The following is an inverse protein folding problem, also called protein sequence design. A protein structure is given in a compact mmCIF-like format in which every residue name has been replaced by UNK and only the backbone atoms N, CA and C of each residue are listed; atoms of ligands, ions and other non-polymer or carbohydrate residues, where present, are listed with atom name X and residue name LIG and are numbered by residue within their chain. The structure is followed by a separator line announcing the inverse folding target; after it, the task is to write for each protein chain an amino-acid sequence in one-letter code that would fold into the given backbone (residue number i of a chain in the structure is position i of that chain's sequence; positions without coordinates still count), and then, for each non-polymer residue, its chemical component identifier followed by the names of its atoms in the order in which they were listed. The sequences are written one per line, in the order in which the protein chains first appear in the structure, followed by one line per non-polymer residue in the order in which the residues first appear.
data_IF_671109052195
#
_entry.id   IF_671109052195
#
_cell.length_a   1.000
_cell.length_b   1.000
_cell.length_c   1.000
_cell.angle_alpha   90.00
_cell.angle_beta   90.00
_cell.angle_gamma   90.00
#
_symmetry.space_group_name_H-M   'P 1'
#
loop_
_entity.id
_entity.type
_entity.pdbx_description
1 polymer ?
#
# COMPACT_ATOMS: atom_id res chain seq x y z
N UNK A 1 -1.88 -15.44 -20.62
CA UNK A 1 -2.31 -15.75 -19.17
C UNK A 1 -1.99 -14.73 -18.51
N UNK A 2 -3.36 -14.58 -17.56
CA UNK A 2 -3.52 -13.67 -16.86
C UNK A 2 -3.06 -13.78 -15.25
N UNK A 3 -2.05 -12.77 -14.53
CA UNK A 3 -1.90 -12.77 -13.02
C UNK A 3 -3.24 -12.54 -12.35
N UNK A 4 -3.33 -12.66 -11.42
CA UNK A 4 -4.70 -12.76 -10.48
C UNK A 4 -3.95 -13.01 -8.86
N UNK A 5 -3.91 -11.43 -8.46
CA UNK A 5 -3.20 -11.36 -7.02
C UNK A 5 -4.81 -11.31 -5.93
N UNK A 6 -4.49 -11.65 -4.96
CA UNK A 6 -5.90 -11.37 -3.81
C UNK A 6 -5.18 -11.29 -2.68
N UNK A 7 -6.24 -10.08 -2.00
CA UNK A 7 -5.61 -9.49 -0.55
C UNK A 7 -5.88 -10.19 0.39
N UNK A 8 -5.06 -9.96 1.30
CA UNK A 8 -5.95 -11.21 2.65
C UNK A 8 -6.92 -10.47 3.25
N UNK A 9 -7.66 -9.84 3.08
CA UNK A 9 -9.16 -9.60 3.25
C UNK A 9 -10.32 -10.47 2.37
N UNK A 10 -9.58 -10.42 1.06
CA UNK A 10 -10.28 -11.48 0.30
C UNK A 10 -10.06 -13.48 0.44
N UNK A 11 -9.13 -13.41 1.05
CA UNK A 11 -9.12 -15.00 2.09
C UNK A 11 -9.05 -15.10 3.57
N UNK A 12 -9.85 -13.90 4.01
CA UNK A 12 -10.33 -14.14 5.81
C UNK A 12 -11.15 -15.40 6.04
N UNK A 13 -11.79 -15.90 5.22
CA UNK A 13 -12.21 -17.58 6.16
C UNK A 13 -12.81 -18.10 4.99
N UNK A 14 -12.99 -19.49 5.13
CA UNK A 14 -13.17 -20.40 4.14
C UNK A 14 -14.28 -19.98 2.96
N UNK A 15 -15.46 -18.91 3.28
CA UNK A 15 -16.68 -18.44 2.40
C UNK A 15 -16.17 -17.51 1.60
N UNK A 16 -14.62 -16.62 1.99
CA UNK A 16 -13.79 -15.73 1.41
C UNK A 16 -13.62 -16.40 0.09
N UNK A 17 -12.58 -17.55 0.63
CA UNK A 17 -12.09 -18.42 -0.13
C UNK A 17 -12.35 -19.58 -1.30
N UNK A 18 -13.91 -19.87 -0.95
CA UNK A 18 -14.74 -20.55 -1.81
C UNK A 18 -15.29 -19.32 -3.21
N UNK A 19 -15.44 -18.49 -2.66
CA UNK A 19 -15.53 -16.81 -3.10
C UNK A 19 -14.25 -16.67 -4.22
N UNK A 20 -13.11 -16.52 -4.00
CA UNK A 20 -12.23 -16.77 -5.27
C UNK A 20 -11.97 -17.50 -5.84
N UNK A 21 -12.21 -18.82 -5.74
CA UNK A 21 -12.38 -19.85 -6.26
C UNK A 21 -13.07 -19.63 -7.19
N UNK A 22 -14.16 -19.09 -6.53
CA UNK A 22 -14.81 -19.09 -7.96
C UNK A 22 -14.58 -17.86 -9.18
N UNK A 23 -14.12 -16.83 -8.54
CA UNK A 23 -13.86 -15.81 -9.59
C UNK A 23 -12.59 -16.57 -10.31
N UNK A 24 -11.37 -17.16 -9.77
CA UNK A 24 -10.48 -18.17 -10.87
C UNK A 24 -11.13 -18.96 -11.66
N UNK A 25 -12.53 -19.55 -11.78
CA UNK A 25 -12.71 -20.87 -12.41
C UNK A 25 -13.58 -19.79 -13.43
N UNK A 26 -14.39 -18.76 -13.12
CA UNK A 26 -14.67 -18.11 -14.05
C UNK A 26 -13.37 -17.04 -15.10
N UNK A 27 -12.50 -16.80 -14.68
CA UNK A 27 -11.25 -16.09 -15.20
C UNK A 27 -10.26 -17.16 -16.32
N UNK A 28 -10.70 -18.54 -15.75
CA UNK A 28 -9.71 -20.15 -16.75
C UNK A 28 -10.43 -20.19 -17.80
N UNK A 29 -11.94 -19.65 -17.84
CA UNK A 29 -12.83 -20.14 -19.17
C UNK A 29 -12.44 -18.98 -20.47
N UNK A 30 -11.70 -18.06 -20.18
CA UNK A 30 -11.15 -16.79 -21.06
C UNK A 30 -9.46 -17.47 -21.24
N UNK A 31 -8.91 -17.53 -20.49
CA UNK A 31 -7.73 -17.51 -20.17
C UNK A 31 -6.82 -18.75 -19.63
N UNK A 32 -5.67 -19.19 -19.79
CA UNK A 32 -4.48 -19.48 -18.35
C UNK A 32 -4.86 -18.29 -17.50
N UNK A 33 -4.43 -18.67 -16.14
CA UNK A 33 -4.17 -18.01 -14.81
C UNK A 33 -3.04 -18.42 -14.18
N UNK A 34 -2.27 -17.38 -13.19
CA UNK A 34 -1.58 -17.36 -12.40
C UNK A 34 -1.97 -16.63 -11.17
N UNK A 35 -1.89 -17.38 -9.84
CA UNK A 35 -2.35 -16.97 -8.44
C UNK A 35 -1.66 -16.60 -7.96
N UNK A 36 -1.34 -15.52 -6.90
CA UNK A 36 -0.61 -14.77 -6.38
C UNK A 36 -1.71 -14.24 -4.76
N UNK A 37 -1.54 -15.23 -3.91
CA UNK A 37 -1.63 -15.08 -2.64
C UNK A 37 -1.19 -13.94 -1.28
N UNK A 38 -2.34 -13.24 -0.79
CA UNK A 38 -1.42 -12.54 0.57
C UNK A 38 -1.77 -13.93 1.27
N UNK A 39 -0.75 -13.90 2.81
CA UNK A 39 -1.50 -14.23 3.84
C UNK A 39 -2.86 -14.11 4.23
N UNK A 40 -3.35 -15.05 4.61
CA UNK A 40 -4.96 -14.81 5.73
C UNK A 40 -5.11 -13.43 6.44
N UNK A 41 -6.24 -12.82 6.64
CA UNK A 41 -6.62 -11.42 6.99
C UNK A 41 -6.31 -11.04 8.71
N UNK A 42 -5.00 -10.47 8.90
CA UNK A 42 -4.61 -10.58 10.34
C UNK A 42 -3.60 -11.68 10.69
N UNK A 43 -3.07 -12.61 9.77
CA UNK A 43 -2.24 -13.61 10.52
C UNK A 43 -0.66 -12.78 10.37
N UNK A 44 -0.24 -11.52 9.59
CA UNK A 44 1.06 -11.09 9.33
C UNK A 44 0.97 -10.68 10.69
N UNK A 45 -0.04 -9.76 11.23
CA UNK A 45 0.08 -8.84 12.67
C UNK A 45 0.19 -10.08 13.62
N UNK A 46 -0.70 -11.51 13.55
CA UNK A 46 -0.32 -12.33 15.02
C UNK A 46 1.24 -13.09 14.32
N UNK A 47 1.69 -12.91 13.63
CA UNK A 47 3.36 -13.12 13.46
C UNK A 47 4.09 -12.56 13.54
N UNK A 48 3.91 -10.94 13.80
CA UNK A 48 4.82 -9.72 14.02
C UNK A 48 4.31 -9.98 15.56
N UNK A 49 3.02 -10.23 16.57
CA UNK A 49 3.06 -9.98 17.58
C UNK A 49 3.91 -11.05 18.18
N UNK A 50 3.45 -12.31 17.88
CA UNK A 50 4.13 -13.67 17.89
C UNK A 50 5.66 -13.70 18.35
N UNK A 51 6.54 -13.10 17.06
CA UNK A 51 8.32 -13.28 17.12
C UNK A 51 8.48 -12.02 18.08
N UNK A 52 8.03 -10.92 18.34
CA UNK A 52 8.32 -9.81 19.24
C UNK A 52 7.97 -10.51 20.57
N UNK A 53 6.59 -10.87 21.56
CA UNK A 53 6.63 -11.80 22.20
C UNK A 53 7.93 -12.68 22.65
N UNK A 54 8.12 -13.29 21.42
CA UNK A 54 9.28 -14.44 22.03
C UNK A 54 10.43 -13.80 22.33
N UNK A 55 10.94 -13.05 21.42
CA UNK A 55 11.57 -11.90 21.53
C UNK A 55 11.79 -11.22 23.14
N UNK A 56 11.20 -10.90 23.70
CA UNK A 56 10.84 -10.89 25.26
C UNK A 56 10.94 -11.42 26.24
N UNK A 57 10.63 -13.11 25.86
CA UNK A 57 10.35 -13.99 26.39
C UNK A 57 9.00 -14.26 26.80
N UNK A 58 8.37 -13.40 26.51
CA UNK A 58 7.06 -13.69 26.95
C UNK A 58 5.91 -15.08 26.29
N UNK A 59 5.60 -15.76 27.47
CA UNK A 59 5.57 -17.34 26.56
C UNK A 59 4.32 -17.41 25.85
N UNK A 60 3.15 -16.11 25.91
CA UNK A 60 2.25 -15.90 25.75
C UNK A 60 2.00 -16.21 23.78
N UNK A 61 3.35 -16.37 23.14
CA UNK A 61 3.46 -16.81 22.04
C UNK A 61 3.24 -17.34 21.34
N UNK A 62 3.30 -19.03 22.17
CA UNK A 62 2.58 -20.02 22.30
C UNK A 62 0.86 -20.24 22.22
N UNK A 63 0.24 -19.09 22.36
CA UNK A 63 -1.11 -19.24 22.10
C UNK A 63 -1.44 -18.60 20.79
N UNK A 64 -0.52 -17.75 20.52
CA UNK A 64 -0.47 -17.00 19.11
C UNK A 64 -1.27 -17.86 18.35
N UNK A 65 0.48 -18.81 18.10
CA UNK A 65 0.93 -19.66 17.30
C UNK A 65 -0.44 -21.50 17.24
N UNK A 66 -1.00 -21.30 18.38
CA UNK A 66 -2.19 -22.55 18.69
C UNK A 66 -3.35 -22.02 18.02
N UNK A 67 -3.83 -20.69 18.41
CA UNK A 67 -4.69 -20.05 17.34
C UNK A 67 -4.75 -20.06 16.03
N UNK A 68 -3.57 -19.45 15.62
CA UNK A 68 -2.73 -19.66 14.04
C UNK A 68 -3.37 -21.21 13.64
N UNK A 69 -2.58 -22.15 14.15
CA UNK A 69 -3.03 -23.47 13.86
C UNK A 69 -4.50 -23.90 13.72
N UNK A 70 -5.23 -23.37 15.14
CA UNK A 70 -6.43 -23.99 14.70
C UNK A 70 -7.47 -22.99 13.81
N UNK A 71 -6.90 -21.90 13.59
CA UNK A 71 -7.29 -20.98 12.35
C UNK A 71 -7.30 -21.67 11.05
N UNK A 72 -5.98 -22.22 10.78
CA UNK A 72 -6.20 -22.87 9.15
C UNK A 72 -6.55 -24.30 9.48
N UNK A 73 -6.31 -25.37 10.31
CA UNK A 73 -7.03 -26.18 10.31
C UNK A 73 -8.34 -26.34 10.23
N UNK A 74 -9.00 -25.51 10.98
CA UNK A 74 -10.89 -25.11 10.71
C UNK A 74 -10.75 -24.97 9.31
N UNK A 75 -10.44 -23.60 8.53
CA UNK A 75 -10.39 -23.58 7.32
C UNK A 75 -10.25 -24.47 6.41
N UNK A 76 -9.57 -25.65 6.54
CA UNK A 76 -9.46 -26.59 5.89
C UNK A 76 -10.40 -27.64 6.13
N UNK A 77 -10.66 -27.99 7.12
CA UNK A 77 -11.99 -28.70 7.31
C UNK A 77 -13.01 -28.51 6.76
N UNK A 78 -13.58 -26.78 6.68
CA UNK A 78 -14.68 -26.28 6.25
C UNK A 78 -14.24 -26.53 4.81
N UNK A 79 -12.91 -26.36 3.71
CA UNK A 79 -12.85 -26.20 2.38
C UNK A 79 -13.00 -27.79 2.02
N UNK A 80 -12.08 -28.80 2.49
CA UNK A 80 -11.93 -29.80 1.98
C UNK A 80 -12.82 -31.10 2.12
N UNK A 81 -13.57 -32.06 1.30
CA UNK A 81 -13.91 -33.55 1.68
C UNK A 81 -12.84 -34.20 3.24
N UNK A 82 -13.32 -35.09 4.10
CA UNK A 82 -12.47 -35.44 4.65
C UNK A 82 -11.46 -36.63 4.29
N UNK A 83 -11.91 -37.03 3.16
CA UNK A 83 -10.05 -38.23 2.31
C UNK A 83 -9.65 -37.13 1.64
N UNK A 84 -10.05 -35.57 1.13
CA UNK A 84 -8.61 -34.81 0.92
C UNK A 84 -8.07 -34.19 1.78
N UNK A 85 -8.31 -33.84 3.05
CA UNK A 85 -7.67 -32.68 3.80
C UNK A 85 -6.85 -33.43 5.18
N UNK A 86 -6.54 -35.25 5.09
CA UNK A 86 -5.30 -35.13 5.62
C UNK A 86 -3.74 -34.94 4.97
N UNK A 87 -3.51 -35.03 3.49
CA UNK A 87 -2.24 -34.57 3.54
C UNK A 87 -2.43 -32.95 3.62
N UNK A 88 -3.03 -31.99 3.17
CA UNK A 88 -2.92 -30.54 4.06
C UNK A 88 -2.51 -30.04 4.91
N UNK A 89 -3.67 -31.25 6.22
CA UNK A 89 -3.18 -31.05 7.59
C UNK A 89 -2.30 -31.62 8.12
N UNK A 90 -1.57 -32.66 7.10
CA UNK A 90 -0.12 -32.95 7.82
C UNK A 90 0.75 -32.12 7.59
N UNK A 91 0.76 -31.34 6.53
CA UNK A 91 2.11 -30.39 5.74
C UNK A 91 1.80 -29.31 6.87
N UNK A 92 0.92 -28.55 6.46
CA UNK A 92 0.36 -27.48 7.65
C UNK A 92 0.74 -27.35 8.88
N UNK A 93 0.40 -28.53 10.03
CA UNK A 93 0.67 -28.99 10.78
C UNK A 93 2.08 -28.54 11.13
N UNK A 94 3.25 -29.53 9.88
CA UNK A 94 4.63 -29.45 10.11
C UNK A 94 5.38 -27.94 9.74
N UNK A 95 4.69 -27.23 9.39
CA UNK A 95 5.12 -25.84 9.05
C UNK A 95 4.59 -24.94 10.33
N UNK A 96 3.48 -25.54 11.08
CA UNK A 96 3.42 -24.66 12.40
C UNK A 96 4.30 -24.84 13.50
N UNK A 97 4.87 -26.45 13.37
CA UNK A 97 5.51 -26.97 14.22
C UNK A 97 6.80 -26.35 13.81
N UNK A 98 7.64 -26.26 12.87
CA UNK A 98 8.71 -25.34 12.24
C UNK A 98 8.90 -23.98 13.02
N UNK A 99 7.48 -23.17 12.85
CA UNK A 99 7.31 -21.84 13.47
C UNK A 99 7.47 -21.83 14.83
N UNK A 100 7.22 -23.22 15.06
CA UNK A 100 6.98 -22.86 17.13
C UNK A 100 8.92 -23.26 17.38
N UNK A 101 9.57 -23.93 16.80
CA UNK A 101 11.14 -24.36 16.59
C UNK A 101 11.36 -23.21 16.41
N UNK A 102 11.26 -22.16 15.60
CA UNK A 102 11.97 -20.59 15.48
C UNK A 102 11.29 -20.06 16.27
N UNK A 103 10.67 -19.72 16.90
CA UNK A 103 10.21 -18.88 17.69
C UNK A 103 10.48 -19.21 19.12
N UNK A 104 10.72 -20.73 19.33
CA UNK A 104 11.40 -21.15 20.90
C UNK A 104 12.92 -20.72 20.71
N UNK A 105 14.25 -20.72 19.53
CA UNK A 105 14.90 -20.01 19.08
C UNK A 105 15.19 -18.87 19.77
N UNK A 106 14.14 -18.00 19.09
CA UNK A 106 14.10 -16.83 19.49
C UNK A 106 13.99 -16.35 20.63
N UNK A 107 13.27 -16.67 21.69
CA UNK A 107 13.36 -16.45 23.22
C UNK A 107 14.02 -17.23 23.79
N UNK A 108 14.51 -18.02 23.70
CA UNK A 108 16.03 -18.70 23.97
C UNK A 108 17.06 -17.51 23.63
N UNK A 109 17.21 -16.82 22.81
CA UNK A 109 18.42 -15.97 22.65
C UNK A 109 17.76 -14.85 22.86
N UNK A 110 16.78 -14.27 23.23
CA UNK A 110 15.85 -13.02 23.32
C UNK A 110 16.12 -12.00 22.07
N UNK A 111 16.29 -12.41 20.88
CA UNK A 111 16.86 -11.26 19.79
C UNK A 111 15.90 -12.02 18.30
N UNK A 112 15.26 -11.01 18.17
CA UNK A 112 14.57 -11.24 16.54
C UNK A 112 15.14 -10.48 15.62
N UNK A 113 16.38 -10.57 14.82
CA UNK A 113 16.69 -9.77 13.37
C UNK A 113 15.38 -9.76 12.57
N UNK A 114 15.77 -8.80 11.61
CA UNK A 114 14.69 -8.27 10.51
C UNK A 114 14.98 -9.75 9.70
N UNK A 115 15.98 -10.31 9.52
CA UNK A 115 16.04 -11.92 8.77
C UNK A 115 15.05 -12.65 9.69
N UNK A 116 15.46 -12.72 11.25
CA UNK A 116 14.48 -13.29 11.48
C UNK A 116 13.19 -13.09 11.33
N UNK A 117 12.81 -12.33 10.96
CA UNK A 117 11.49 -11.49 11.24
C UNK A 117 10.99 -12.15 9.62
N UNK A 118 11.63 -11.79 8.56
CA UNK A 118 11.40 -12.03 7.05
C UNK A 118 11.31 -13.85 7.29
N UNK A 119 11.87 -14.42 7.82
CA UNK A 119 11.69 -15.97 7.81
C UNK A 119 9.92 -16.45 8.57
N UNK A 120 9.90 -15.66 10.00
CA UNK A 120 8.49 -15.71 10.54
C UNK A 120 7.59 -15.47 9.60
N UNK A 121 7.50 -14.44 9.17
CA UNK A 121 6.61 -13.70 7.87
C UNK A 121 6.12 -14.34 6.71
N UNK A 122 7.20 -15.51 6.27
CA UNK A 122 6.71 -16.06 5.40
C UNK A 122 6.15 -17.02 5.10
N UNK A 123 5.71 -17.56 6.49
CA UNK A 123 4.68 -18.65 7.13
C UNK A 123 3.26 -18.31 6.73
N UNK A 124 3.02 -17.37 6.57
CA UNK A 124 1.42 -16.48 6.47
C UNK A 124 1.21 -17.11 5.15
N UNK A 125 1.92 -16.54 3.83
CA UNK A 125 1.46 -16.54 2.78
C UNK A 125 1.93 -18.20 2.57
N UNK A 126 2.87 -18.76 2.69
CA UNK A 126 2.88 -20.22 2.46
C UNK A 126 1.69 -21.13 2.88
N UNK A 127 0.95 -21.22 4.06
CA UNK A 127 0.55 -22.01 4.99
C UNK A 127 -1.04 -21.57 4.11
N UNK A 128 -1.23 -20.02 3.91
CA UNK A 128 -2.29 -19.64 2.67
C UNK A 128 -2.06 -20.48 1.51
N UNK A 129 -1.30 -20.43 1.03
CA UNK A 129 -1.31 -20.92 -0.47
C UNK A 129 -1.44 -22.02 -0.72
N UNK A 130 -0.60 -23.24 0.20
CA UNK A 130 -0.94 -24.38 0.78
C UNK A 130 -2.45 -24.75 1.00
N UNK A 131 -3.00 -24.24 1.08
CA UNK A 131 -4.20 -24.53 1.62
C UNK A 131 -5.71 -24.23 0.65
N UNK A 132 -5.12 -22.73 -0.45
CA UNK A 132 -5.81 -22.63 -1.28
C UNK A 132 -5.45 -23.72 -2.44
N UNK A 133 -4.25 -23.70 -2.56
CA UNK A 133 -3.74 -24.92 -4.18
C UNK A 133 -4.30 -26.63 -3.40
N UNK A 134 -4.54 -26.44 -2.54
CA UNK A 134 -5.32 -28.14 -1.87
C UNK A 134 -6.78 -28.24 -2.22
N UNK A 135 -7.51 -26.58 -1.49
CA UNK A 135 -8.69 -26.43 -1.96
C UNK A 135 -9.19 -26.89 -3.52
N UNK A 136 -8.48 -25.84 -4.42
CA UNK A 136 -8.52 -25.84 -6.07
C UNK A 136 -8.55 -27.57 -6.64
N UNK A 137 -7.45 -28.36 -6.10
CA UNK A 137 -7.28 -29.79 -6.30
C UNK A 137 -8.54 -30.61 -6.03
N UNK A 138 -8.54 -30.50 -4.98
CA UNK A 138 -10.09 -31.32 -4.44
C UNK A 138 -11.57 -30.79 -5.43
N UNK A 139 -11.32 -29.71 -5.76
CA UNK A 139 -12.40 -28.78 -6.30
C UNK A 139 -12.14 -29.16 -8.04
N UNK A 140 -11.34 -30.30 -8.50
CA UNK A 140 -11.43 -30.98 -9.77
C UNK A 140 -10.62 -29.60 -11.04
N UNK A 141 -9.87 -28.79 -9.84
CA UNK A 141 -8.76 -27.83 -10.44
C UNK A 141 -7.35 -28.31 -10.38
N UNK A 142 -6.69 -28.66 -10.85
CA UNK A 142 -5.40 -29.00 -10.64
C UNK A 142 -4.57 -27.92 -10.64
N UNK A 143 -3.78 -27.63 -9.30
CA UNK A 143 -3.41 -26.41 -8.96
C UNK A 143 -2.24 -27.29 -8.62
N UNK A 144 -0.90 -26.17 -8.56
CA UNK A 144 0.18 -26.41 -7.57
C UNK A 144 0.51 -25.37 -6.67
N UNK A 145 1.15 -25.29 -5.40
CA UNK A 145 1.86 -24.21 -4.50
C UNK A 145 3.59 -24.51 -5.22
N UNK A 146 3.43 -22.56 -5.40
CA UNK A 146 4.93 -22.16 -6.27
C UNK A 146 5.56 -21.45 -4.47
N UNK A 147 6.40 -21.30 -4.47
CA UNK A 147 6.74 -20.44 -3.50
C UNK A 147 7.65 -19.94 -3.95
N UNK A 148 7.43 -18.37 -3.88
CA UNK A 148 8.27 -17.42 -4.83
C UNK A 148 9.39 -17.02 -4.28
N UNK A 149 9.91 -17.49 -3.23
CA UNK A 149 11.36 -17.66 -3.04
C UNK A 149 12.14 -18.21 -4.20
N UNK A 150 12.13 -19.47 -4.87
CA UNK A 150 12.52 -19.74 -5.72
C UNK A 150 12.62 -18.97 -6.99
N UNK A 151 11.87 -18.18 -7.32
CA UNK A 151 11.61 -17.21 -8.31
C UNK A 151 12.11 -16.21 -8.24
N UNK A 152 11.78 -14.74 -6.93
CA UNK A 152 12.33 -13.60 -6.64
C UNK A 152 13.40 -13.69 -6.07
N UNK A 153 14.39 -13.33 -6.71
CA UNK A 153 15.71 -12.96 -6.16
C UNK A 153 15.82 -11.79 -5.75
N UNK A 154 16.56 -11.13 -4.55
CA UNK A 154 17.01 -9.88 -4.12
C UNK A 154 17.96 -10.11 -3.48
N UNK A 155 18.56 -9.06 -2.82
CA UNK A 155 19.93 -8.52 -2.04
C UNK A 155 19.33 -8.94 -1.22
N UNK A 156 20.44 -8.72 0.43
CA UNK A 156 20.38 -9.58 1.45
C UNK A 156 19.99 -8.36 2.74
N UNK A 157 18.94 -7.34 1.71
CA UNK A 157 18.34 -6.39 2.58
C UNK A 157 17.24 -6.89 3.12
N UNK A 158 16.73 -6.80 4.32
CA UNK A 158 15.23 -7.46 4.94
C UNK A 158 15.11 -6.46 5.48
N UNK A 159 13.18 -6.50 5.73
CA UNK A 159 12.26 -6.17 5.61
C UNK A 159 11.63 -5.34 4.52
N UNK A 160 12.28 -5.25 3.90
CA UNK A 160 12.27 -4.32 1.98
C UNK A 160 13.12 -4.71 0.94
N UNK A 161 13.43 -5.77 0.66
CA UNK A 161 14.99 -6.06 -0.04
C UNK A 161 14.39 -5.68 -1.33
N UNK A 162 15.68 -5.19 -1.75
CA UNK A 162 15.68 -5.00 -3.77
C UNK A 162 15.76 -5.74 -4.95
N UNK A 163 14.68 -6.09 -5.49
CA UNK A 163 14.58 -6.98 -6.36
C UNK A 163 16.11 -7.26 -7.19
N UNK A 164 16.26 -8.02 -8.03
CA UNK A 164 16.70 -8.27 -9.16
C UNK A 164 16.35 -8.72 -10.07
N UNK A 165 15.62 -8.25 -10.78
CA UNK A 165 14.71 -8.01 -12.02
C UNK A 165 15.14 -9.10 -13.26
N UNK A 166 16.58 -9.17 -13.23
CA UNK A 166 16.66 -10.13 -14.80
C UNK A 166 16.89 -11.32 -14.48
N UNK A 167 17.16 -11.67 -13.08
CA UNK A 167 17.47 -12.99 -12.90
C UNK A 167 16.06 -13.28 -12.33
N UNK A 168 15.39 -12.24 -11.66
CA UNK A 168 13.48 -13.21 -11.42
C UNK A 168 12.70 -13.13 -12.56
N UNK A 169 13.16 -12.36 -13.58
CA UNK A 169 11.85 -12.85 -14.71
C UNK A 169 12.40 -14.03 -15.47
N UNK A 170 14.08 -13.88 -15.75
CA UNK A 170 14.07 -15.68 -15.90
C UNK A 170 14.09 -16.64 -15.38
N UNK A 171 13.86 -16.63 -13.76
CA UNK A 171 13.48 -17.92 -13.06
C UNK A 171 11.90 -17.94 -13.14
N UNK A 172 11.53 -16.50 -13.17
CA UNK A 172 9.87 -16.55 -12.90
C UNK A 172 9.13 -17.65 -13.81
N UNK A 173 9.56 -16.90 -15.21
CA UNK A 173 9.07 -17.56 -16.40
C UNK A 173 9.53 -18.93 -16.48
N UNK A 174 10.79 -19.74 -16.15
CA UNK A 174 11.35 -21.02 -16.03
C UNK A 174 10.02 -22.00 -15.15
N UNK A 175 9.72 -21.29 -14.56
CA UNK A 175 9.30 -22.01 -12.86
C UNK A 175 8.01 -22.43 -13.87
N UNK A 176 6.99 -20.83 -14.06
CA UNK A 176 5.82 -20.93 -14.28
C UNK A 176 5.59 -21.98 -15.96
N UNK A 177 6.47 -21.82 -16.74
CA UNK A 177 6.61 -23.00 -18.22
C UNK A 177 6.08 -24.14 -17.54
N UNK A 178 7.15 -24.96 -16.48
CA UNK A 178 6.79 -26.15 -15.80
C UNK A 178 5.56 -26.08 -14.72
N UNK A 179 4.98 -25.14 -14.74
CA UNK A 179 3.55 -25.75 -14.12
C UNK A 179 2.61 -26.88 -14.32
N UNK A 180 2.79 -27.95 -13.57
CA UNK A 180 1.93 -29.17 -13.76
C UNK A 180 0.28 -29.00 -13.45
N UNK A 181 -0.18 -27.14 -13.13
CA UNK A 181 -1.50 -27.27 -12.90
C UNK A 181 -1.48 -25.52 -12.70
N UNK A 182 -2.70 -24.60 -12.23
CA UNK A 182 -3.12 -23.87 -11.79
C UNK A 182 -1.79 -23.26 -10.66
N UNK A 183 -1.03 -22.26 -11.00
CA UNK A 183 0.47 -22.15 -9.94
C UNK A 183 -0.34 -20.83 -9.25
N UNK A 184 -0.47 -21.47 -7.58
CA UNK A 184 -0.57 -20.67 -6.51
C UNK A 184 0.54 -20.44 -6.11
N UNK A 185 0.85 -18.99 -6.06
CA UNK A 185 2.40 -18.39 -5.79
C UNK A 185 2.18 -17.37 -4.43
N UNK A 186 3.23 -17.88 -3.76
CA UNK A 186 3.21 -16.78 -2.54
C UNK A 186 3.64 -15.86 -2.61
N UNK A 187 2.73 -14.82 -2.49
CA UNK A 187 2.78 -13.27 -2.70
C UNK A 187 3.92 -12.65 -1.25
N UNK A 188 4.02 -11.64 -1.40
CA UNK A 188 5.49 -11.16 -0.46
C UNK A 188 6.70 -11.28 -0.35
N UNK A 189 6.92 -12.52 -0.31
CA UNK A 189 8.28 -13.49 -0.23
C UNK A 189 9.08 -13.81 -1.39
N UNK A 190 10.57 -13.47 -0.91
CA UNK A 190 11.48 -13.74 -1.74
C UNK A 190 12.75 -14.21 -1.03
N UNK A 191 13.83 -14.55 -1.87
CA UNK A 191 14.91 -14.93 -0.91
C UNK A 191 16.44 -14.29 -2.13
N UNK A 192 17.14 -13.97 -0.92
CA UNK A 192 18.50 -13.73 -1.42
C UNK A 192 19.50 -14.93 -2.25
N UNK A 193 20.57 -14.29 -3.19
CA UNK A 193 21.53 -15.43 -3.70
C UNK A 193 22.10 -16.28 -2.88
N UNK A 194 21.70 -16.43 -1.77
CA UNK A 194 22.59 -17.48 -0.80
C UNK A 194 21.14 -18.17 -0.11
N UNK A 195 19.98 -18.05 -0.75
CA UNK A 195 19.04 -18.98 -0.70
C UNK A 195 17.93 -18.43 0.90
N UNK A 196 18.43 -17.14 1.58
CA UNK A 196 18.45 -16.65 2.70
C UNK A 196 16.71 -16.25 2.22
N UNK A 197 15.75 -15.81 2.87
CA UNK A 197 14.23 -15.79 3.14
C UNK A 197 14.38 -14.44 3.27
N UNK A 198 14.05 -13.07 1.93
CA UNK A 198 13.39 -12.03 2.13
C UNK A 198 12.20 -11.84 1.83
N UNK A 199 12.24 -10.84 2.32
CA UNK A 199 10.60 -9.95 1.83
C UNK A 199 10.66 -8.89 1.41
N UNK A 200 9.51 -8.23 0.65
CA UNK A 200 9.27 -7.62 -0.15
C UNK A 200 8.89 -5.94 -0.03
N UNK A 201 8.68 -6.12 1.72
CA UNK A 201 7.85 -4.62 2.41
C UNK A 201 6.37 -4.50 2.14
N UNK A 202 6.12 -3.12 2.35
CA UNK A 202 4.89 -2.95 1.57
C UNK A 202 3.80 -3.18 0.58
N UNK A 203 3.01 -3.87 0.52
CA UNK A 203 1.89 -3.78 -0.36
C UNK A 203 2.94 -5.33 -1.35
N UNK A 204 4.31 -6.04 -1.01
CA UNK A 204 4.93 -7.14 -1.30
C UNK A 204 3.99 -8.07 -2.18
N UNK A 205 2.98 -8.63 -2.11
CA UNK A 205 2.17 -8.92 -2.51
C UNK A 205 1.95 -8.69 -4.21
N UNK A 206 0.90 -7.40 -4.06
CA UNK A 206 1.17 -6.74 -5.74
C UNK A 206 2.50 -6.68 -6.08
N UNK A 207 3.48 -6.69 -5.43
CA UNK A 207 4.53 -6.04 -6.46
C UNK A 207 5.25 -7.71 -6.83
N UNK A 208 4.92 -9.04 -6.05
CA UNK A 208 4.57 -10.21 -6.77
C UNK A 208 4.22 -9.94 -7.79
N UNK A 209 2.68 -10.24 -7.53
CA UNK A 209 1.51 -9.98 -9.06
C UNK A 209 2.56 -9.29 -9.99
N UNK A 210 3.16 -7.95 -9.82
CA UNK A 210 3.88 -7.23 -11.34
C UNK A 210 4.68 -8.02 -11.80
N UNK A 211 5.59 -8.39 -10.83
CA UNK A 211 6.88 -9.17 -11.32
C UNK A 211 6.75 -10.55 -12.22
N UNK A 212 5.77 -11.15 -11.53
CA UNK A 212 5.24 -12.16 -12.43
C UNK A 212 4.71 -12.02 -13.82
N UNK A 213 3.32 -10.97 -13.11
CA UNK A 213 2.98 -10.94 -14.48
C UNK A 213 4.23 -10.04 -16.08
N UNK A 214 5.19 -9.20 -15.30
CA UNK A 214 5.81 -8.81 -16.40
C UNK A 214 6.99 -9.80 -16.91
N UNK A 215 7.39 -10.59 -15.61
CA UNK A 215 8.37 -12.18 -16.04
C UNK A 215 7.56 -13.20 -17.51
N UNK A 216 5.80 -13.19 -17.56
CA UNK A 216 5.03 -13.82 -18.59
C UNK A 216 4.71 -13.20 -19.19
N UNK A 217 5.37 -11.95 -19.76
CA UNK A 217 4.57 -11.04 -20.34
C UNK A 217 2.72 -11.33 -20.66
N UNK A 218 2.22 -11.19 -19.40
CA UNK A 218 0.80 -11.43 -19.18
C UNK A 218 -0.15 -10.21 -19.86
N UNK A 219 -1.41 -11.05 -19.91
CA UNK A 219 -2.32 -10.25 -20.77
C UNK A 219 -3.12 -9.29 -19.65
N UNK A 220 -3.04 -9.35 -18.88
CA UNK A 220 -3.26 -8.29 -17.49
C UNK A 220 -2.58 -8.69 -16.06
N UNK A 221 -2.81 -7.50 -15.01
CA UNK A 221 -2.59 -8.25 -13.87
C UNK A 221 -3.89 -7.73 -12.79
N UNK A 222 -4.29 -8.52 -12.09
CA UNK A 222 -5.60 -7.80 -11.78
C UNK A 222 -5.69 -7.72 -10.21
N UNK A 223 -5.42 -7.12 -9.26
CA UNK A 223 -5.36 -6.59 -8.31
C UNK A 223 -6.96 -7.10 -7.43
N UNK A 224 -7.13 -8.22 -6.61
CA UNK A 224 -8.63 -8.01 -6.14
C UNK A 224 -8.22 -7.99 -4.53
N UNK A 225 -9.18 -6.98 -4.61
CA UNK A 225 -9.13 -6.58 -3.23
C UNK A 225 -11.03 -6.15 -2.58
N UNK A 226 -10.99 -5.50 -1.63
CA UNK A 226 -12.33 -5.03 -0.71
C UNK A 226 -13.00 -3.83 -1.13
N UNK A 227 -12.26 -3.13 -1.84
CA UNK A 227 -13.20 -2.06 -2.54
C UNK A 227 -13.59 -2.49 -4.11
N UNK A 228 -15.04 -1.96 -4.60
CA UNK A 228 -14.77 -1.90 -6.30
C UNK A 228 -14.07 -1.41 -7.49
N UNK A 229 -12.72 -0.46 -6.80
CA UNK A 229 -11.85 0.36 -7.60
C UNK A 229 -11.43 1.43 -7.07
N UNK A 230 -10.60 2.44 -7.98
CA UNK A 230 -10.42 3.93 -7.37
C UNK A 230 -11.88 4.59 -6.96
N UNK A 231 -12.04 4.86 -6.29
CA UNK A 231 -13.01 6.19 -5.99
C UNK A 231 -12.46 7.67 -6.76
N UNK A 232 -13.22 8.41 -6.84
CA UNK A 232 -12.87 9.60 -7.18
C UNK A 232 -13.50 10.70 -5.60
N UNK A 233 -13.25 10.48 -4.82
CA UNK A 233 -13.30 10.74 -3.91
C UNK A 233 -13.76 9.70 -2.08
N UNK A 234 -13.37 9.82 -1.30
CA UNK A 234 -13.17 8.91 -0.25
C UNK A 234 -15.38 9.06 0.09
N UNK A 235 -16.14 7.69 -0.23
CA UNK A 235 -17.76 7.51 -0.59
C UNK A 235 -17.85 8.12 1.25
N UNK A 236 -17.29 7.90 1.87
CA UNK A 236 -17.71 8.19 3.32
C UNK A 236 -17.98 9.27 3.94
N UNK A 237 -17.42 10.87 2.92
CA UNK A 237 -17.21 11.87 2.95
C UNK A 237 -18.22 12.52 1.62
N UNK A 238 -18.16 11.36 0.75
CA UNK A 238 -19.13 11.95 -0.51
C UNK A 238 -19.69 10.96 -0.90
N UNK A 239 -20.91 10.29 -0.53
CA UNK A 239 -21.94 9.74 -1.03
C UNK A 239 -22.70 9.65 -2.39
N UNK A 240 -22.08 10.51 -3.39
CA UNK A 240 -22.14 10.65 -4.80
C UNK A 240 -20.57 10.21 -5.31
N UNK A 241 -19.51 9.60 -5.07
CA UNK A 241 -18.57 10.01 -5.49
C UNK A 241 -18.80 8.33 -6.15
N UNK A 242 -17.83 8.27 -7.11
CA UNK A 242 -17.94 6.71 -7.97
C UNK A 242 -16.63 6.24 -8.16
N UNK A 243 -16.70 5.12 -8.89
CA UNK A 243 -15.98 4.27 -9.39
C UNK A 243 -15.15 5.05 -10.08
N UNK A 244 -13.61 5.28 -10.37
CA UNK A 244 -12.85 6.09 -12.01
C UNK A 244 -12.66 4.74 -12.52
N UNK A 245 -13.13 4.77 -14.11
CA UNK A 245 -12.79 3.14 -14.89
C UNK A 245 -11.31 3.19 -15.22
N UNK A 246 -10.56 4.43 -15.52
CA UNK A 246 -9.44 4.42 -15.81
C UNK A 246 -8.60 5.20 -15.48
N UNK A 247 -7.13 5.15 -15.39
CA UNK A 247 -6.52 6.44 -14.34
C UNK A 247 -5.18 6.02 -15.07
N UNK A 248 -3.75 7.22 -15.16
CA UNK A 248 -2.89 6.66 -15.15
C UNK A 248 -1.97 6.29 -14.26
N UNK A 249 -1.23 6.26 -14.19
CA UNK A 249 0.47 5.20 -13.06
C UNK A 249 0.37 6.39 -12.23
N UNK A 250 0.47 7.69 -13.15
CA UNK A 250 0.79 9.22 -12.50
C UNK A 250 -0.62 9.74 -11.77
N UNK A 251 -1.47 9.55 -12.01
CA UNK A 251 -2.63 9.68 -11.30
C UNK A 251 -2.98 8.91 -10.03
N UNK A 252 -2.21 7.45 -10.32
CA UNK A 252 -2.88 6.79 -9.07
C UNK A 252 -1.66 6.74 -8.04
N UNK A 253 -0.43 7.53 -8.41
CA UNK A 253 0.96 7.86 -7.44
C UNK A 253 0.27 8.65 -7.09
N UNK A 254 -0.61 9.74 -6.89
CA UNK A 254 -0.89 11.06 -6.27
C UNK A 254 -2.13 10.46 -5.40
N UNK A 255 -3.33 10.33 -5.87
CA UNK A 255 -4.14 9.48 -5.16
C UNK A 255 -3.48 8.75 -4.11
N UNK A 256 -2.35 7.74 -4.54
CA UNK A 256 -2.45 6.58 -3.26
C UNK A 256 -1.32 7.71 -2.26
N UNK A 257 -0.76 8.68 -2.65
CA UNK A 257 0.28 9.31 -1.71
C UNK A 257 -0.72 10.22 -0.52
N UNK A 258 -1.81 10.31 -1.00
CA UNK A 258 -2.71 11.49 0.16
C UNK A 258 -3.70 10.70 0.50
N UNK A 259 -3.58 9.54 0.35
CA UNK A 259 -4.92 8.62 1.24
C UNK A 259 -5.69 7.49 0.48
N UNK A 260 -5.51 7.57 -0.74
CA UNK A 260 -6.41 6.15 -1.14
C UNK A 260 -5.46 5.26 -1.12
N UNK A 261 -5.46 3.75 0.35
CA UNK A 261 -4.44 3.10 0.45
C UNK A 261 -4.69 1.59 -0.40
N UNK A 262 -5.39 1.84 -1.38
CA UNK A 262 -5.88 0.72 -2.35
C UNK A 262 -4.90 0.47 -3.34
N UNK A 263 -3.92 1.33 -3.54
CA UNK A 263 -2.87 0.90 -4.73
C UNK A 263 -1.25 1.55 -3.73
N UNK A 264 -0.47 1.22 -3.94
CA UNK A 264 0.80 1.47 -3.89
C UNK A 264 1.99 1.59 -5.10
N UNK A 265 1.64 2.34 -5.89
CA UNK A 265 2.15 2.42 -6.91
C UNK A 265 4.18 2.08 -7.42
N UNK A 266 4.40 2.36 -6.84
CA UNK A 266 6.06 1.63 -7.19
C UNK A 266 5.94 -0.18 -7.26
N UNK A 267 4.98 -0.60 -6.53
CA UNK A 267 4.99 -2.12 -6.37
C UNK A 267 4.31 -2.61 -8.46
N UNK A 268 3.86 -1.76 -9.11
CA UNK A 268 3.25 -1.76 -9.95
C UNK A 268 3.79 -1.21 -11.51
N UNK A 269 4.99 -1.03 -10.74
CA UNK A 269 6.05 -0.32 -12.08
C UNK A 269 6.54 -1.86 -12.90
N UNK A 270 6.62 -2.61 -12.60
CA UNK A 270 7.19 -4.10 -13.82
C UNK A 270 6.05 -4.31 -14.49
N UNK A 271 4.70 -4.18 -14.25
CA UNK A 271 4.08 -4.22 -15.27
C UNK A 271 3.33 -3.16 -15.97
N UNK A 272 3.48 -1.77 -15.45
CA UNK A 272 3.11 -0.63 -16.07
C UNK A 272 4.32 -0.44 -17.48
N UNK A 273 5.82 -0.60 -16.79
CA UNK A 273 6.40 -0.38 -17.97
C UNK A 273 6.40 -1.87 -19.29
N UNK A 274 5.64 -2.18 -19.25
CA UNK A 274 6.15 -3.50 -20.31
C UNK A 274 4.80 -3.20 -20.89
N UNK A 275 3.95 -2.34 -20.78
CA UNK A 275 2.39 -2.15 -20.73
C UNK A 275 1.60 -3.14 -20.59
N UNK A 276 1.54 -3.83 -19.68
CA UNK A 276 0.61 -4.69 -19.07
C UNK A 276 -0.57 -4.12 -18.41
N UNK A 277 -1.84 -3.97 -18.91
CA UNK A 277 -2.97 -3.87 -17.85
C UNK A 277 -3.12 -4.08 -16.65
N UNK A 278 -3.16 -3.27 -15.28
CA UNK A 278 -3.24 -3.28 -14.40
C UNK A 278 -4.50 -2.98 -14.19
N UNK A 279 -5.54 -4.00 -12.94
CA UNK A 279 -6.78 -3.51 -12.84
C UNK A 279 -7.26 -3.49 -10.84
N UNK A 280 -7.50 -2.85 -10.42
CA UNK A 280 -7.99 -2.72 -9.01
C UNK A 280 -9.78 -3.74 -9.29
N UNK A 281 -10.06 -4.30 -8.56
CA UNK A 281 -11.40 -5.15 -9.00
C UNK A 281 -11.27 -5.70 -7.15
N UNK A 282 -12.90 -5.78 -7.08
CA UNK A 282 -13.59 -6.53 -5.93
C UNK A 282 -13.77 -7.58 -5.80
N UNK A 283 -13.20 -8.17 -4.79
CA UNK A 283 -13.83 -9.61 -4.68
C UNK A 283 -15.65 -9.90 -4.19
N UNK A 284 -15.68 -8.99 -3.50
CA UNK A 284 -17.13 -8.83 -3.14
C UNK A 284 -18.08 -8.22 -3.92
N UNK A 285 -17.93 -7.48 -4.96
CA UNK A 285 -18.80 -7.97 -6.02
C UNK A 285 -17.96 -7.85 -7.68
N UNK A 286 -17.51 -8.81 -7.86
CA UNK A 286 -16.50 -9.42 -8.77
C UNK A 286 -17.56 -9.28 -10.40
N UNK A 287 -18.78 -8.48 -10.30
CA UNK A 287 -19.22 -7.96 -11.42
C UNK A 287 -19.14 -6.67 -11.93
N UNK A 288 -18.44 -5.86 -10.92
CA UNK A 288 -17.87 -4.47 -11.16
C UNK A 288 -16.63 -4.58 -11.84
N UNK A 289 -17.02 -3.56 -12.70
CA UNK A 289 -15.72 -2.85 -13.99
C UNK A 289 -14.85 -3.30 -13.30
N UNK A 290 -14.09 -2.30 -12.52
CA UNK A 290 -13.16 -2.17 -11.33
C UNK A 290 -12.69 -1.10 -12.16
N UNK A 291 -10.67 -0.89 -11.60
CA UNK A 291 -10.56 0.81 -12.27
C UNK A 291 -8.92 0.00 -12.80
N UNK A 292 -9.47 0.61 -14.04
CA UNK A 292 -8.19 -0.14 -14.89
C UNK A 292 -6.67 0.92 -14.93
N UNK A 293 -5.45 0.79 -14.65
CA UNK A 293 -4.72 1.59 -14.24
C UNK A 293 -3.42 1.52 -15.50
N UNK A 294 -2.92 2.54 -16.22
CA UNK A 294 -2.48 2.56 -17.86
C UNK A 294 -0.76 3.39 -17.44
N UNK A 295 0.12 2.74 -17.84
CA UNK A 295 1.20 3.38 -17.82
C UNK A 295 1.29 4.66 -18.76
N UNK A 296 0.39 4.96 -19.49
CA UNK A 296 0.00 6.66 -20.22
C UNK A 296 -0.75 7.24 -19.92
N UNK A 297 -0.91 8.43 -20.43
CA UNK A 297 -1.92 9.40 -19.99
C UNK A 297 -3.28 9.39 -20.56
N UNK A 298 -4.28 9.24 -19.83
CA UNK A 298 -5.40 8.52 -20.14
C UNK A 298 -6.09 9.82 -20.46
N UNK A 299 -6.92 9.87 -21.63
CA UNK A 299 -7.60 11.07 -21.80
C UNK A 299 -9.12 11.35 -21.31
N UNK A 300 -9.05 11.95 -20.46
CA UNK A 300 -10.71 12.23 -19.66
C UNK A 300 -11.32 13.58 -20.59
N UNK A 301 -12.67 13.55 -20.34
CA UNK A 301 -13.27 14.63 -20.86
C UNK A 301 -13.06 16.00 -19.40
N UNK A 302 -13.35 15.05 -18.47
CA UNK A 302 -12.93 15.86 -16.72
C UNK A 302 -11.78 16.37 -16.76
N UNK A 303 -11.51 17.69 -16.06
CA UNK A 303 -10.46 18.67 -15.85
C UNK A 303 -9.85 17.78 -14.36
N UNK A 304 -10.59 17.40 -13.38
CA UNK A 304 -9.95 16.14 -12.21
C UNK A 304 -10.18 14.88 -12.33
N UNK A 305 -9.65 13.95 -12.20
CA UNK A 305 -9.78 12.61 -11.90
C UNK A 305 -10.75 12.05 -10.71
N UNK A 306 -9.58 12.99 -9.41
CA UNK A 306 -10.45 12.45 -7.96
C UNK A 306 -9.75 13.54 -6.96
N UNK A 307 -10.51 13.19 -6.14
CA UNK A 307 -10.01 13.88 -4.73
C UNK A 307 -9.70 12.96 -3.22
N UNK A 308 -8.36 13.47 -2.96
CA UNK A 308 -8.04 12.43 -1.83
C UNK A 308 -7.31 13.74 -0.60
N UNK A 309 -7.51 12.80 0.45
CA UNK A 309 -7.36 13.29 2.00
C UNK A 309 -6.13 12.73 2.98
N UNK A 310 -5.34 13.61 3.67
CA UNK A 310 -4.52 12.89 4.50
C UNK A 310 -5.02 13.56 5.57
N UNK A 311 -5.77 12.83 7.14
CA UNK A 311 -5.65 13.40 8.37
C UNK A 311 -4.51 13.08 9.20
N UNK A 312 -4.24 13.29 10.93
CA UNK A 312 -3.73 13.54 11.33
C UNK A 312 -2.56 13.88 11.03
N UNK A 313 -2.55 15.36 10.22
CA UNK A 313 -1.16 16.58 10.13
C UNK A 313 -1.15 17.29 10.92
N UNK A 314 -0.31 18.03 11.23
CA UNK A 314 0.24 18.90 11.86
C UNK A 314 0.80 19.73 11.34
N UNK A 315 0.89 21.13 11.03
CA UNK A 315 1.22 22.23 10.52
C UNK A 315 2.33 22.65 11.52
N UNK A 316 4.16 22.83 10.96
CA UNK A 316 5.01 23.81 11.59
C UNK A 316 5.38 25.09 10.70
N UNK A 317 5.45 26.41 11.36
CA UNK A 317 5.78 27.45 10.81
C UNK A 317 6.86 28.02 11.00
N UNK A 318 7.77 28.08 10.79
CA UNK A 318 9.16 28.91 10.78
C UNK A 318 9.28 30.05 10.53
N UNK A 319 8.68 31.00 11.26
CA UNK A 319 8.88 32.63 10.50
C UNK A 319 9.70 33.50 11.27
N UNK A 320 10.53 34.38 10.62
CA UNK A 320 10.95 35.17 10.96
C UNK A 320 11.83 36.26 10.12
N UNK A 321 11.24 37.75 10.35
CA UNK A 321 12.27 38.60 8.98
C UNK A 321 13.77 38.21 9.45
N UNK A 322 14.50 37.52 10.15
CA UNK A 322 16.10 37.44 10.03
C UNK A 322 16.71 36.26 9.55
N UNK A 323 15.76 35.66 8.84
CA UNK A 323 15.89 34.66 8.21
C UNK A 323 15.91 35.00 6.64
N UNK A 324 16.06 35.95 6.25
CA UNK A 324 15.87 36.69 5.05
C UNK A 324 17.67 36.68 4.63
N UNK A 325 17.54 36.00 3.24
CA UNK A 325 19.11 36.38 2.84
C UNK A 325 20.33 35.49 3.79
N UNK A 326 19.75 34.38 4.58
CA UNK A 326 20.94 33.89 5.19
C UNK A 326 20.70 32.51 4.67
N UNK A 327 22.04 31.99 3.93
CA UNK A 327 21.88 30.88 2.98
C UNK A 327 21.80 29.25 4.26
N UNK A 328 21.24 28.61 3.65
CA UNK A 328 21.56 26.72 4.53
C UNK A 328 20.21 27.21 5.40
N UNK A 329 18.96 28.04 5.75
CA UNK A 329 18.55 28.17 6.94
C UNK A 329 17.34 26.75 6.47
N UNK A 330 16.86 26.85 5.03
CA UNK A 330 16.23 25.45 5.20
C UNK A 330 16.73 23.78 5.06
N UNK A 331 18.20 24.03 4.60
CA UNK A 331 18.89 23.04 5.09
C UNK A 331 18.89 22.74 6.35
N UNK A 332 18.99 23.55 7.48
CA UNK A 332 18.83 23.33 8.64
C UNK A 332 17.54 23.02 9.39
N UNK A 333 16.61 23.21 8.85
CA UNK A 333 14.91 23.03 9.34
C UNK A 333 15.20 21.32 8.63
N UNK A 334 15.35 21.25 7.32
CA UNK A 334 15.03 19.86 6.90
C UNK A 334 16.03 18.42 7.62
N UNK A 335 17.17 19.23 7.46
CA UNK A 335 18.20 18.29 8.17
C UNK A 335 17.72 17.86 10.09
N UNK A 336 17.27 18.92 10.22
CA UNK A 336 16.73 18.79 12.06
C UNK A 336 15.60 17.37 11.80
N UNK A 337 14.80 17.82 10.74
CA UNK A 337 13.70 16.75 10.80
C UNK A 337 13.85 15.33 10.37
N UNK A 338 15.21 15.66 9.38
CA UNK A 338 15.81 14.29 8.98
C UNK A 338 16.53 13.70 9.85
N UNK A 339 17.29 14.03 10.95
CA UNK A 339 17.82 13.73 12.34
C UNK A 339 16.94 13.16 13.34
N UNK A 340 15.88 13.82 13.35
CA UNK A 340 14.73 13.55 13.82
C UNK A 340 13.89 12.03 13.53
N UNK A 341 14.03 11.63 12.05
CA UNK A 341 13.53 10.58 11.73
C UNK A 341 11.69 11.25 11.40
N UNK A 342 11.56 12.21 10.95
CA UNK A 342 10.49 12.80 10.89
C UNK A 342 10.46 13.25 8.75
N UNK A 343 9.34 12.21 8.42
CA UNK A 343 8.92 12.49 7.76
C UNK A 343 8.08 13.69 6.86
N UNK A 344 8.55 14.48 6.10
CA UNK A 344 7.67 15.56 5.70
C UNK A 344 6.66 15.41 4.55
N UNK A 345 5.38 15.57 4.73
CA UNK A 345 4.35 15.18 3.77
C UNK A 345 4.00 16.50 2.55
N UNK A 346 3.91 17.38 2.80
CA UNK A 346 4.00 19.03 2.23
C UNK A 346 4.87 19.90 2.81
N UNK A 347 5.27 20.71 1.80
CA UNK A 347 6.33 22.21 1.93
C UNK A 347 5.22 23.00 1.19
N UNK A 348 5.28 24.50 1.93
CA UNK A 348 5.21 25.51 1.13
C UNK A 348 5.64 26.70 1.59
N UNK A 349 6.29 27.31 0.93
CA UNK A 349 7.29 28.46 1.32
C UNK A 349 7.30 29.46 0.30
N UNK A 350 6.60 30.73 1.15
CA UNK A 350 6.67 32.07 0.40
C UNK A 350 7.45 32.31 -0.26
N UNK A 351 7.56 33.26 -1.32
CA UNK A 351 8.59 33.83 -2.15
C UNK A 351 9.60 35.02 -1.21
N UNK A 352 9.21 35.19 -0.04
CA UNK A 352 10.17 36.07 0.92
C UNK A 352 10.95 35.34 1.17
N UNK A 353 10.96 34.16 1.09
CA UNK A 353 12.33 33.47 2.48
C UNK A 353 11.85 33.76 4.15
N UNK A 354 10.58 34.59 4.57
CA UNK A 354 10.40 34.64 5.90
C UNK A 354 9.60 33.66 6.46
N UNK A 355 9.18 32.98 5.40
CA UNK A 355 8.68 31.74 6.41
C UNK A 355 8.76 29.92 5.43
N UNK A 356 8.69 29.30 6.44
CA UNK A 356 8.21 27.82 5.86
C UNK A 356 7.54 27.22 6.80
N UNK A 357 6.98 26.54 5.86
CA UNK A 357 5.73 26.32 6.37
C UNK A 357 5.59 24.60 6.22
N UNK A 358 5.75 23.69 6.68
CA UNK A 358 5.51 22.29 7.26
C UNK A 358 4.61 21.52 7.71
N UNK A 359 4.36 20.94 6.36
CA UNK A 359 3.16 19.33 7.02
C UNK A 359 3.86 18.24 7.39
N UNK A 360 3.41 17.82 8.80
CA UNK A 360 4.46 16.37 9.21
C UNK A 360 2.77 15.67 9.69
N UNK A 361 3.10 13.96 10.19
CA UNK A 361 2.08 13.65 10.84
C UNK A 361 2.04 14.15 12.07
N UNK A 362 0.93 14.10 12.66
CA UNK A 362 0.95 15.07 14.43
C UNK A 362 1.67 14.00 15.46
N UNK A 363 0.88 12.65 14.91
CA UNK A 363 2.40 11.98 16.15
C UNK A 363 3.88 12.54 15.92
N UNK A 364 4.08 12.58 15.18
CA UNK A 364 5.70 13.13 15.24
C UNK A 364 5.70 14.62 15.56
N UNK A 365 4.76 15.48 16.07
CA UNK A 365 5.04 17.10 16.26
C UNK A 365 5.86 17.27 17.29
N UNK A 366 5.99 16.67 18.46
CA UNK A 366 5.92 17.25 19.52
C UNK A 366 7.98 16.82 19.54
N UNK A 367 8.33 15.69 19.06
CA UNK A 367 9.75 14.93 18.22
C UNK A 367 10.57 16.21 17.35
N UNK A 368 9.40 16.43 16.43
CA UNK A 368 9.61 17.48 15.25
C UNK A 368 10.40 18.71 16.16
N UNK A 369 9.19 19.57 16.65
CA UNK A 369 9.37 20.88 16.80
C UNK A 369 10.33 20.73 18.05
N UNK A 370 10.91 19.40 19.45
CA UNK A 370 12.07 19.65 19.73
C UNK A 370 13.46 19.63 19.21
N UNK A 371 13.46 18.90 17.79
CA UNK A 371 14.76 18.97 17.60
C UNK A 371 15.08 20.22 16.51
N UNK A 372 14.01 20.73 15.93
CA UNK A 372 13.81 22.36 15.62
C UNK A 372 14.34 23.12 16.01
N UNK A 373 13.73 23.21 17.48
CA UNK A 373 14.15 24.31 18.37
C UNK A 373 15.61 24.35 19.16
N UNK A 374 16.19 22.72 19.19
CA UNK A 374 17.41 22.68 19.58
C UNK A 374 18.18 22.79 18.26
N UNK A 375 18.02 23.00 17.07
CA UNK A 375 18.55 23.41 15.73
C UNK A 375 18.71 24.83 15.42
N UNK A 376 18.03 25.44 15.99
CA UNK A 376 17.10 26.97 15.60
C UNK A 376 17.76 27.77 16.71
N UNK A 377 18.30 27.68 18.20
CA UNK A 377 18.11 27.49 18.99
C UNK A 377 18.88 29.49 19.10
N UNK A 378 20.28 29.44 17.93
CA UNK A 378 20.89 30.59 18.21
C UNK A 378 19.82 31.59 17.73
N UNK A 379 19.56 31.41 16.87
CA UNK A 379 18.72 31.97 15.51
C UNK A 379 17.34 32.49 16.84
N UNK A 380 16.26 31.60 17.28
CA UNK A 380 15.01 32.13 18.22
C UNK A 380 16.09 32.87 19.64
N UNK A 381 16.97 32.69 20.12
CA UNK A 381 17.95 33.65 21.14
C UNK A 381 17.83 34.79 20.79
N UNK A 382 18.39 35.29 19.56
CA UNK A 382 18.48 36.33 18.28
C UNK A 382 17.70 37.43 17.94
N UNK A 383 16.32 36.41 18.13
CA UNK A 383 14.72 36.65 17.34
C UNK A 383 15.22 36.66 16.38
N UNK A 384 15.70 36.43 15.40
CA UNK A 384 16.14 36.18 14.16
C UNK A 384 14.66 35.51 13.74
N UNK A 385 14.28 34.29 14.30
CA UNK A 385 13.13 33.53 14.15
C UNK A 385 11.93 34.22 14.85
N UNK A 386 11.04 34.96 14.89
CA UNK A 386 10.20 35.48 15.24
C UNK A 386 8.93 34.39 16.17
N UNK A 387 8.97 33.74 15.34
CA UNK A 387 7.37 32.56 15.75
C UNK A 387 7.75 31.14 15.20
N UNK A 388 7.75 30.30 15.86
CA UNK A 388 7.71 28.81 15.73
C UNK A 388 6.29 28.21 16.14
N UNK A 389 5.33 28.01 15.66
CA UNK A 389 4.05 28.15 15.08
C UNK A 389 3.70 26.46 14.80
N UNK A 390 3.00 25.62 15.80
CA UNK A 390 2.88 24.49 15.83
C UNK A 390 0.89 24.21 15.72
N UNK A 391 0.76 23.68 15.02
CA UNK A 391 -0.78 23.83 14.99
C UNK A 391 -1.40 22.17 14.33
N UNK A 392 -1.90 21.01 15.10
CA UNK A 392 -2.26 20.01 15.23
C UNK A 392 -3.79 20.19 14.87
N UNK A 393 -4.37 18.57 14.06
CA UNK A 393 -5.62 18.92 14.16
C UNK A 393 -5.81 19.34 12.40
N UNK A 394 -5.11 18.77 11.80
CA UNK A 394 -5.45 19.62 10.11
C UNK A 394 -5.57 18.11 9.53
N UNK A 395 -6.09 18.81 8.20
CA UNK A 395 -5.97 17.44 6.99
C UNK A 395 -5.58 18.33 5.99
N UNK A 396 -5.14 17.55 5.19
CA UNK A 396 -4.65 17.64 4.11
C UNK A 396 -5.25 17.31 2.77
N UNK A 397 -6.02 18.12 1.53
CA UNK A 397 -6.97 17.76 0.78
C UNK A 397 -6.16 18.03 -0.57
N UNK A 398 -5.85 16.76 -1.26
CA UNK A 398 -5.34 16.89 -2.85
C UNK A 398 -6.67 16.98 -3.91
N UNK A 399 -6.32 17.54 -5.00
CA UNK A 399 -7.18 17.20 -6.08
C UNK A 399 -6.41 16.85 -7.51
N UNK A 400 -6.59 16.12 -7.52
CA UNK A 400 -5.60 14.98 -8.76
C UNK A 400 -6.60 15.25 -10.10
N UNK A 401 -5.34 15.24 -10.99
CA UNK A 401 -5.84 14.77 -12.47
C UNK A 401 -4.90 15.45 -13.49
N UNK A 402 -4.51 14.40 -14.25
CA UNK A 402 -3.49 14.73 -15.73
C UNK A 402 -3.80 16.21 -16.30
N UNK A 403 -5.37 15.86 -16.85
CA UNK A 403 -5.97 16.71 -17.64
C UNK A 403 -6.49 18.67 -17.08
N UNK A 404 -5.78 18.65 -15.74
CA UNK A 404 -5.53 20.09 -14.96
C UNK A 404 -3.84 20.88 -15.79
N UNK A 405 -3.43 19.94 -16.15
CA UNK A 405 -2.20 20.69 -17.15
C UNK A 405 -2.64 21.64 -17.90
N UNK A 406 -1.68 23.00 -17.66
CA UNK A 406 -2.16 23.69 -18.92
C UNK A 406 -3.55 24.12 -18.85
N UNK A 407 -4.34 23.78 -18.35
CA UNK A 407 -5.85 24.39 -17.81
C UNK A 407 -6.41 25.81 -17.52
N UNK A 408 -6.80 26.68 -17.80
CA UNK A 408 -6.70 28.18 -17.27
C UNK A 408 -7.80 27.76 -16.46
N UNK A 409 -8.06 28.45 -14.98
CA UNK A 409 -9.36 28.38 -14.62
C UNK A 409 -9.10 27.05 -12.73
N UNK A 410 -8.76 26.24 -12.94
CA UNK A 410 -8.57 25.05 -11.94
C UNK A 410 -8.52 25.33 -11.13
N UNK A 411 -7.59 26.04 -10.22
CA UNK A 411 -7.27 26.33 -9.04
C UNK A 411 -8.49 27.84 -8.56
N UNK A 412 -8.50 28.43 -9.61
CA UNK A 412 -10.23 29.75 -9.34
C UNK A 412 -11.51 28.69 -9.05
N UNK A 413 -11.43 27.68 -10.02
CA UNK A 413 -12.90 26.72 -8.96
C UNK A 413 -12.58 26.35 -8.01
N UNK A 414 -11.38 25.37 -7.57
CA UNK A 414 -11.06 24.98 -6.34
C UNK A 414 -11.40 25.72 -5.19
N UNK A 415 -10.89 27.25 -5.33
CA UNK A 415 -10.80 28.31 -4.43
C UNK A 415 -11.91 28.77 -4.28
N UNK A 416 -12.48 29.25 -5.19
CA UNK A 416 -13.56 29.96 -5.43
C UNK A 416 -15.00 29.02 -4.75
N UNK A 417 -14.98 27.32 -4.66
CA UNK A 417 -15.98 26.39 -4.12
C UNK A 417 -15.77 26.67 -2.90
N UNK A 418 -14.42 26.62 -2.12
CA UNK A 418 -14.14 26.48 -0.27
C UNK A 418 -14.52 27.59 0.08
N UNK A 419 -13.95 29.09 -0.39
CA UNK A 419 -14.29 30.50 -0.16
C UNK A 419 -15.98 30.70 -0.02
N UNK A 420 -16.60 30.09 -1.24
CA UNK A 420 -18.06 30.16 -0.96
C UNK A 420 -18.59 29.22 0.33
N UNK A 421 -17.88 27.98 0.46
CA UNK A 421 -18.32 26.96 1.88
C UNK A 421 -18.12 27.88 3.02
N UNK A 422 -17.13 28.97 3.17
CA UNK A 422 -16.83 28.98 4.35
C UNK A 422 -15.49 28.73 4.70
N UNK A 423 -14.93 27.69 3.74
CA UNK A 423 -13.98 27.14 4.43
C UNK A 423 -12.27 27.64 4.30
N UNK A 424 -12.10 27.82 5.67
CA UNK A 424 -10.50 28.54 5.49
C UNK A 424 -9.37 27.91 5.08
N UNK A 425 -8.24 27.79 4.74
CA UNK A 425 -7.19 27.61 3.27
C UNK A 425 -5.83 28.14 4.60
N UNK A 426 -5.13 27.54 5.17
CA UNK A 426 -4.16 27.73 5.97
C UNK A 426 -2.49 27.52 5.21
N UNK A 427 -2.52 26.83 3.80
CA UNK A 427 -1.36 26.62 3.32
C UNK A 427 -1.94 25.69 1.79
N UNK A 428 -1.13 26.30 0.66
CA UNK A 428 -1.08 25.48 -0.83
C UNK A 428 0.31 25.22 -1.18
N UNK A 429 0.29 23.93 -1.58
CA UNK A 429 1.60 23.43 -2.86
C UNK A 429 0.77 22.97 -3.67
N UNK A 430 1.29 23.59 -4.79
CA UNK A 430 0.93 23.21 -6.11
C UNK A 430 2.32 22.59 -6.87
N UNK A 431 2.59 21.52 -7.47
CA UNK A 431 4.07 21.12 -7.93
C UNK A 431 3.54 21.79 -9.87
N UNK A 432 5.21 21.79 -10.10
CA UNK A 432 5.21 22.38 -11.54
C UNK A 432 4.28 21.12 -12.53
N UNK A 433 4.59 20.20 -12.35
CA UNK A 433 3.66 19.15 -12.85
C UNK A 433 2.14 19.03 -13.58
N UNK A 434 1.51 20.31 -12.45
CA UNK A 434 0.30 20.93 -12.41
C UNK A 434 -0.66 19.46 -12.40
N UNK A 435 -0.35 18.74 -11.94
CA UNK A 435 -1.21 17.64 -11.92
C UNK A 435 -1.77 17.49 -10.78
N UNK A 436 -1.47 17.75 -9.79
CA UNK A 436 -1.76 18.20 -7.99
C UNK A 436 -1.88 19.68 -7.68
N UNK A 437 -3.25 19.59 -6.77
CA UNK A 437 -3.27 21.01 -5.86
C UNK A 437 -3.34 20.18 -4.46
N UNK A 438 -2.54 20.65 -3.58
CA UNK A 438 -2.60 20.11 -2.61
C UNK A 438 -2.88 21.38 -1.46
N UNK A 439 -3.54 21.34 -0.11
CA UNK A 439 -4.10 22.00 0.61
C UNK A 439 -4.15 21.61 1.92
N UNK A 440 -4.64 23.02 3.08
CA UNK A 440 -4.26 22.52 4.84
C UNK A 440 -5.66 23.29 5.06
N UNK A 441 -6.47 22.32 5.39
CA UNK A 441 -7.69 22.82 6.15
C UNK A 441 -7.53 22.61 7.67
N UNK A 442 -8.73 22.72 8.33
CA UNK A 442 -8.88 22.45 9.67
C UNK A 442 -9.93 21.27 9.48
N UNK A 443 -9.76 19.68 10.31
CA UNK A 443 -9.82 19.04 10.35
C UNK A 443 -11.49 18.75 10.09
N UNK A 444 -11.72 19.67 11.16
CA UNK A 444 -13.38 19.85 10.93
C UNK A 444 -14.03 20.06 9.60
N UNK A 445 -13.58 20.84 8.87
CA UNK A 445 -13.74 21.06 7.74
C UNK A 445 -13.95 19.79 6.30
N UNK A 446 -13.06 19.36 6.89
CA UNK A 446 -12.77 17.57 5.85
C UNK A 446 -13.84 17.48 4.59
N UNK A 447 -14.77 16.85 5.41
CA UNK A 447 -16.19 16.28 4.41
C UNK A 447 -16.82 17.33 3.67
N UNK A 448 -17.04 18.37 4.33
CA UNK A 448 -17.69 20.05 3.76
C UNK A 448 -16.82 19.93 2.38
N UNK A 449 -15.44 20.07 2.69
CA UNK A 449 -14.37 20.55 1.76
C UNK A 449 -14.75 19.13 0.41
N UNK A 450 -14.65 18.47 1.28
CA UNK A 450 -14.34 16.76 -0.19
C UNK A 450 -15.40 17.14 -1.01
N UNK A 451 -16.97 17.55 -0.37
CA UNK A 451 -17.86 17.43 -0.97
C UNK A 451 -18.08 18.73 -1.50
N UNK A 452 -18.06 20.09 -1.51
CA UNK A 452 -18.44 21.11 -2.06
C UNK A 452 -16.95 20.95 -3.40
N UNK A 453 -15.89 20.53 -3.01
CA UNK A 453 -14.91 20.70 -4.23
C UNK A 453 -15.20 19.20 -5.35
N UNK A 454 -15.54 18.20 -4.58
CA UNK A 454 -16.32 17.15 -5.32
C UNK A 454 -17.31 17.74 -6.57
N UNK A 455 -18.42 18.48 -5.86
CA UNK A 455 -19.58 19.13 -6.73
C UNK A 455 -19.20 19.75 -8.05
N UNK A 456 -18.52 20.72 -7.25
CA UNK A 456 -17.75 21.56 -7.95
C UNK A 456 -17.42 21.27 -9.51
N UNK A 457 -16.93 19.93 -9.23
CA UNK A 457 -16.01 19.82 -11.07
C UNK A 457 -17.17 18.22 -11.20
N UNK A 458 -17.85 17.47 -10.37
CA UNK A 458 -18.79 16.34 -10.92
C UNK A 458 -20.18 16.90 -10.73
N UNK A 459 -20.76 17.32 -10.05
CA UNK A 459 -21.87 17.29 -10.64
C UNK A 459 -22.33 18.09 -11.97
N UNK A 460 -22.30 18.92 -12.83
CA UNK A 460 -22.16 19.64 -13.81
C UNK A 460 -22.06 18.70 -15.35
N UNK A 461 -22.59 17.66 -14.99
CA UNK A 461 -22.51 16.84 -16.82
C UNK A 461 -23.68 16.35 -16.88
N UNK A 462 -25.13 17.20 -15.88
CA UNK A 462 -26.23 16.66 -15.96
C UNK A 462 -27.06 17.60 -16.81
N UNK A 463 -26.26 18.55 -17.73
CA UNK A 463 -27.27 19.32 -18.78
C UNK A 463 -26.85 19.17 -20.24
#
# INVERSE_FOLDING_TARGET
MKVMKFGGSSLADSSRIRGVAAIVRNAMEDEPVAIVLSAMKGITDSLISAARRAELGDPGYTQVLEDLRRRHMTTIEELLPEENAEEPITVISSLVDELFDLLHGVELIRECSDRTMDLVLSFGERLNCLTFAAFLTASGQPAEFVDARDMILTDSTHGSAVVDYTETYQRTARRLHRAAGIPVITGFVASSADGVTTTLGRNGSDYTASLVGAAVSASAVEIWTDVDGVMSADPRCVPQSFVIPEISLQEAMELSYFGAEVIHPYTMLPAVERDIPLWIKNTLNPSARGTRISGHPVPHERAITGLASVGDVALINVEGGGMLGIPGMASRVFGALAKAGVNIIMISQASSEHSICLCIRESQLERAGAFLRDELREELEQRRIDQFKEQPGLEIVAVIGENMRGRPGISGRVFSALGSAGVNVLAIAQGSSEMNISFVIDRADRDLTLGVVHDAFFSQESS
#
